data_IF_339777481962
#
_entry.id   IF_339777481962
#
_cell.length_a   1.000
_cell.length_b   1.000
_cell.length_c   1.000
_cell.angle_alpha   90.00
_cell.angle_beta   90.00
_cell.angle_gamma   90.00
#
_symmetry.space_group_name_H-M   'P 1'
#
loop_
_entity.id
_entity.type
_entity.pdbx_description
1 polymer ?
#
# COMPACT_ATOMS: atom_id res chain seq x y z
N UNK A 1 -13.75 -15.24 10.37
CA UNK A 1 -13.17 -14.31 11.31
C UNK A 1 -13.49 -12.92 11.08
N UNK A 2 -14.13 -12.38 12.68
CA UNK A 2 -15.14 -10.89 11.99
C UNK A 2 -13.76 -9.72 11.99
N UNK A 3 -12.89 -9.53 11.97
CA UNK A 3 -11.43 -8.55 11.45
C UNK A 3 -10.92 -8.64 10.52
N UNK A 4 -11.89 -9.43 9.14
CA UNK A 4 -10.70 -9.46 7.73
C UNK A 4 -9.54 -9.92 7.92
N UNK A 5 -8.58 -10.23 6.53
CA UNK A 5 -7.45 -10.57 6.73
C UNK A 5 -6.77 -9.58 5.90
N UNK A 6 -4.95 -9.67 6.11
CA UNK A 6 -4.40 -8.87 4.95
C UNK A 6 -4.39 -7.64 5.25
N UNK A 7 -2.86 -6.95 5.46
CA UNK A 7 -2.40 -5.62 5.35
C UNK A 7 -1.69 -4.77 4.46
N UNK A 8 -1.58 -5.68 3.30
CA UNK A 8 -0.97 -5.11 2.25
C UNK A 8 -1.47 -5.69 0.95
N UNK A 9 -1.70 -4.75 -0.22
CA UNK A 9 -2.47 -4.92 -1.10
C UNK A 9 -2.22 -3.70 -2.51
N UNK A 10 -2.48 -3.73 -3.29
CA UNK A 10 -2.44 -2.53 -4.82
C UNK A 10 -3.64 -2.52 -5.47
N UNK A 11 -3.80 -1.05 -5.53
CA UNK A 11 -4.93 -1.08 -6.74
C UNK A 11 -5.20 0.63 -7.28
N UNK A 12 -6.22 0.91 -7.41
CA UNK A 12 -6.62 2.20 -7.56
C UNK A 12 -7.37 3.11 -6.33
N UNK A 13 -7.51 4.16 -6.58
CA UNK A 13 -8.06 5.12 -5.23
C UNK A 13 -9.21 5.23 -5.61
N UNK A 14 -10.07 4.82 -5.29
CA UNK A 14 -11.83 5.45 -5.01
C UNK A 14 -12.14 6.89 -4.57
N UNK A 15 -11.77 7.00 -3.39
CA UNK A 15 -12.02 8.36 -2.41
C UNK A 15 -10.97 8.82 -1.65
N UNK A 16 -10.83 9.83 -1.60
CA UNK A 16 -9.47 10.35 -0.49
C UNK A 16 -9.96 11.21 0.41
N UNK A 17 -10.08 10.97 1.62
CA UNK A 17 -10.58 12.10 2.94
C UNK A 17 -10.08 13.82 1.67
N UNK A 18 -10.96 14.74 2.73
CA UNK A 18 -10.91 16.22 2.74
C UNK A 18 -9.23 17.24 2.90
N UNK A 19 -8.52 16.16 3.79
CA UNK A 19 -6.89 16.80 4.25
C UNK A 19 -6.06 15.71 3.20
N UNK A 20 -6.24 15.12 2.68
CA UNK A 20 -5.29 14.58 1.84
C UNK A 20 -4.88 14.85 0.58
N UNK A 21 -3.80 15.30 0.38
CA UNK A 21 -3.52 15.99 -0.86
C UNK A 21 -2.59 15.09 -1.47
N UNK A 22 -1.51 14.73 -1.18
CA UNK A 22 -1.05 14.12 -1.74
C UNK A 22 -1.23 13.03 -2.61
N UNK A 23 -2.57 12.11 -2.16
CA UNK A 23 -2.71 10.79 -3.06
C UNK A 23 -4.20 11.71 -3.66
N UNK A 24 -4.92 11.15 -5.23
CA UNK A 24 -6.16 11.49 -6.11
C UNK A 24 -6.76 10.26 -6.47
N UNK A 25 -8.31 10.73 -6.24
CA UNK A 25 -8.74 9.75 -6.61
C UNK A 25 -8.19 9.24 -8.39
N UNK A 26 -8.18 7.98 -8.60
CA UNK A 26 -7.96 7.30 -9.77
C UNK A 26 -6.05 7.03 -10.04
N UNK A 27 -5.17 7.61 -8.96
CA UNK A 27 -4.29 7.22 -8.60
C UNK A 27 -4.01 5.26 -8.38
N UNK A 28 -2.55 5.44 -9.41
CA UNK A 28 -2.50 3.24 -8.95
C UNK A 28 -1.72 3.51 -7.61
N UNK A 29 -2.06 2.63 -6.93
CA UNK A 29 -1.06 2.89 -5.52
C UNK A 29 -0.87 1.42 -4.85
N UNK A 30 -0.13 1.48 -3.77
CA UNK A 30 0.60 0.31 -2.93
C UNK A 30 0.40 0.75 -1.79
N UNK A 31 0.15 -0.07 -0.58
CA UNK A 31 0.22 -0.28 0.95
C UNK A 31 0.85 -1.44 1.25
N UNK A 32 1.36 -1.01 2.63
CA UNK A 32 1.87 -2.30 3.72
C UNK A 32 1.60 -1.82 4.95
N UNK A 33 1.45 -3.09 5.46
CA UNK A 33 1.54 -3.02 7.38
C UNK A 33 0.06 -1.76 7.22
N UNK A 34 -0.92 -1.56 7.23
CA UNK A 34 -2.01 -0.97 7.09
C UNK A 34 -2.70 -2.05 7.91
N UNK A 35 -4.46 -1.39 8.53
CA UNK A 35 -5.16 -2.00 9.17
C UNK A 35 -5.62 -3.31 8.87
N UNK A 36 -6.10 -4.66 9.54
CA UNK A 36 -6.74 -5.22 8.81
C UNK A 36 -7.74 -5.19 8.08
N UNK A 37 -8.06 -6.36 6.85
CA UNK A 37 -9.34 -6.00 5.62
C UNK A 37 -8.58 -5.67 4.24
N UNK A 38 -7.38 -6.13 4.13
CA UNK A 38 -6.94 -6.19 2.28
C UNK A 38 -7.49 -7.28 2.19
N UNK A 39 -7.72 -8.07 2.10
CA UNK A 39 -8.86 -9.23 1.52
C UNK A 39 -10.12 -8.76 1.32
N UNK A 40 -10.26 -7.89 0.44
CA UNK A 40 -11.72 -7.04 0.28
C UNK A 40 -11.39 -6.49 -0.93
N UNK A 41 -12.79 -6.20 -1.36
CA UNK A 41 -12.90 -5.47 -3.06
C UNK A 41 -12.33 -3.60 -2.79
N UNK A 42 -12.54 -3.62 -1.33
CA UNK A 42 -12.39 -1.87 -1.01
C UNK A 42 -11.97 -1.99 0.61
N UNK A 43 -10.85 -1.23 0.81
CA UNK A 43 -10.12 -1.03 2.30
C UNK A 43 -9.82 0.73 2.07
N UNK A 44 -10.50 0.91 3.58
CA UNK A 44 -9.99 2.15 3.98
C UNK A 44 -8.72 2.02 4.72
N UNK A 45 -7.55 2.75 3.77
CA UNK A 45 -6.36 3.08 5.19
C UNK A 45 -5.59 4.43 5.19
N UNK A 46 -4.83 4.79 6.01
CA UNK A 46 -4.21 5.84 6.20
C UNK A 46 -3.64 6.43 4.92
N UNK A 47 -3.36 7.60 4.57
CA UNK A 47 -2.85 8.09 3.42
C UNK A 47 -1.41 8.49 3.35
N UNK A 48 -1.06 8.40 4.59
CA UNK A 48 0.96 8.28 4.78
C UNK A 48 0.96 6.73 4.64
N UNK A 49 0.44 5.46 4.89
CA UNK A 49 0.40 4.06 4.74
C UNK A 49 1.15 3.96 2.85
N UNK A 50 -0.16 4.83 2.33
CA UNK A 50 -0.18 4.65 0.68
C UNK A 50 1.00 5.17 0.35
N UNK A 51 1.77 4.34 -0.67
CA UNK A 51 2.38 4.94 -2.00
C UNK A 51 2.13 4.86 -3.28
N UNK A 52 2.33 5.40 -4.73
CA UNK A 52 2.12 5.57 -6.01
C UNK A 52 2.74 4.44 -6.29
N UNK A 53 2.25 3.76 -7.08
CA UNK A 53 2.33 2.66 -8.05
C UNK A 53 2.95 3.47 -9.34
N UNK A 54 3.88 3.05 -9.82
CA UNK A 54 4.60 3.37 -11.33
C UNK A 54 3.66 2.41 -12.25
N UNK A 55 3.55 2.92 -13.44
CA UNK A 55 3.32 2.54 -14.82
C UNK A 55 3.76 1.34 -14.93
N UNK A 56 5.07 0.70 -14.72
CA UNK A 56 5.76 -0.19 -15.30
C UNK A 56 5.49 -1.07 -14.10
N UNK A 57 4.63 -1.28 -12.67
CA UNK A 57 4.74 -2.42 -12.12
C UNK A 57 2.89 -2.68 -12.00
N UNK A 58 3.18 -3.96 -12.41
CA UNK A 58 1.84 -4.77 -12.40
C UNK A 58 0.78 -4.13 -10.49
N UNK A 59 0.05 -4.44 -10.70
CA UNK A 59 -0.14 -4.65 -9.47
C UNK A 59 -0.29 -5.74 -8.54
N UNK A 60 -0.44 -6.75 -9.22
CA UNK A 60 0.07 -8.30 -8.74
C UNK A 60 1.85 -8.49 -8.54
N UNK A 61 2.68 -7.47 -9.03
CA UNK A 61 3.90 -7.19 -8.54
C UNK A 61 3.81 -6.91 -7.47
N UNK A 62 3.68 -5.72 -7.79
CA UNK A 62 3.51 -4.50 -6.68
C UNK A 62 3.11 -5.10 -5.13
N UNK A 63 1.22 -5.83 -5.04
CA UNK A 63 1.01 -6.56 -3.75
C UNK A 63 1.97 -8.13 -3.21
N UNK A 64 2.77 -8.49 -4.56
CA UNK A 64 3.71 -9.57 -4.20
C UNK A 64 4.75 -9.27 -3.49
N UNK A 65 5.40 -8.15 -3.73
CA UNK A 65 6.45 -7.56 -3.25
C UNK A 65 7.54 -6.01 -2.78
N UNK A 66 6.17 -5.54 -2.28
CA UNK A 66 6.30 -3.81 -1.21
C UNK A 66 6.97 -4.41 -0.08
N UNK A 67 6.23 -4.83 0.80
CA UNK A 67 6.59 -4.89 2.07
C UNK A 67 8.32 -5.97 2.14
N UNK A 68 8.41 -6.67 1.22
CA UNK A 68 9.85 -7.19 0.77
C UNK A 68 10.82 -6.63 0.50
N UNK A 69 10.19 -5.55 -0.55
CA UNK A 69 11.32 -4.15 -0.95
C UNK A 69 11.80 -3.64 0.39
N UNK A 70 10.92 -3.23 0.99
CA UNK A 70 11.06 -2.27 2.10
C UNK A 70 11.56 -2.90 2.99
N UNK A 71 11.54 -4.28 3.86
CA UNK A 71 12.22 -4.67 4.55
C UNK A 71 13.60 -5.00 4.10
N UNK A 72 13.95 -5.15 2.47
CA UNK A 72 15.00 -5.59 2.25
C UNK A 72 16.18 -3.54 2.41
N UNK A 73 15.26 -3.45 2.01
CA UNK A 73 15.77 -1.41 2.00
C UNK A 73 16.35 -1.10 3.78
N UNK A 74 15.53 -1.90 4.34
CA UNK A 74 15.58 -1.28 5.92
C UNK A 74 16.75 -1.72 6.28
N UNK A 75 17.19 -2.91 6.29
CA UNK A 75 17.94 -4.03 6.63
C UNK A 75 19.34 -3.64 5.91
N UNK A 76 19.31 -3.16 4.37
CA UNK A 76 20.28 -2.49 3.65
C UNK A 76 20.87 -0.99 3.81
N UNK A 77 20.40 -0.66 4.26
CA UNK A 77 20.30 1.36 3.96
C UNK A 77 20.01 1.58 5.39
N UNK A 78 19.28 1.02 6.45
CA UNK A 78 19.25 1.80 7.54
C UNK A 78 19.49 1.24 8.71
N UNK A 79 19.81 -0.25 8.79
CA UNK A 79 20.84 -0.42 9.97
C UNK A 79 22.16 -0.61 9.93
N UNK A 80 22.52 -0.77 8.86
CA UNK A 80 24.14 -0.87 8.32
C UNK A 80 24.45 0.81 8.26
N UNK A 81 25.79 0.90 9.42
CA UNK A 81 26.34 1.96 9.14
C UNK A 81 27.33 2.34 7.93
#
# INVERSE_FOLDING_TARGET
>A
MPAGLGTEAAGVVSKVGSGVEHIRVGDRVVYAQSTLGAYSSVHNVPADKVAILPDAISFEQAAASFLKGLTVFYLLRKTIK
#
